data_IF_890345228561
#
_entry.id   IF_890345228561
#
_cell.length_a   1.000
_cell.length_b   1.000
_cell.length_c   1.000
_cell.angle_alpha   90.00
_cell.angle_beta   90.00
_cell.angle_gamma   90.00
#
_symmetry.space_group_name_H-M   'P 1'
#
loop_
_entity.id
_entity.type
_entity.pdbx_description
1 polymer ?
#
# COMPACT_ATOMS: atom_id res chain seq x y z
N UNK A 1 -21.84 -23.84 -23.90
CA UNK A 1 -21.83 -23.36 -22.40
C UNK A 1 -20.75 -21.93 -22.69
N UNK A 2 -21.17 -21.08 -23.01
CA UNK A 2 -20.19 -19.56 -23.07
C UNK A 2 -19.16 -19.12 -22.36
N UNK A 3 -18.29 -19.26 -22.70
CA UNK A 3 -16.94 -18.68 -21.50
C UNK A 3 -17.08 -17.61 -21.62
N UNK A 4 -18.09 -16.65 -20.96
CA UNK A 4 -17.98 -15.06 -20.66
C UNK A 4 -16.68 -14.50 -20.76
N UNK A 5 -15.77 -14.63 -21.18
CA UNK A 5 -14.71 -13.73 -20.97
C UNK A 5 -15.29 -11.99 -21.16
N UNK A 6 -15.51 -11.92 -20.10
CA UNK A 6 -15.83 -10.65 -19.73
C UNK A 6 -14.11 -9.86 -19.84
N UNK A 7 -14.02 -9.14 -20.26
CA UNK A 7 -12.21 -8.02 -20.47
C UNK A 7 -12.88 -7.48 -19.12
N UNK A 8 -11.98 -7.68 -18.36
CA UNK A 8 -11.90 -7.56 -17.28
C UNK A 8 -11.06 -5.83 -17.16
N UNK A 9 -12.04 -4.81 -17.06
CA UNK A 9 -11.59 -3.37 -17.25
C UNK A 9 -11.64 -2.42 -16.37
N UNK A 10 -12.51 -3.03 -14.94
CA UNK A 10 -12.09 -2.41 -14.12
C UNK A 10 -11.83 -2.52 -12.05
N UNK A 11 -11.87 -1.55 -11.66
CA UNK A 11 -11.98 -2.51 -10.16
C UNK A 11 -12.95 -2.87 -9.78
N UNK A 12 -14.17 -3.11 -10.02
CA UNK A 12 -15.11 -3.54 -9.77
C UNK A 12 -15.20 -4.98 -9.95
N UNK A 13 -14.58 -5.60 -11.32
CA UNK A 13 -14.62 -6.63 -11.66
C UNK A 13 -13.79 -7.51 -10.76
N UNK A 14 -12.64 -6.85 -10.58
CA UNK A 14 -11.44 -7.44 -9.81
C UNK A 14 -11.87 -7.02 -8.35
N UNK A 15 -12.93 -6.48 -7.93
CA UNK A 15 -13.48 -7.05 -6.19
C UNK A 15 -14.28 -8.21 -6.17
N UNK A 16 -15.08 -8.50 -7.06
CA UNK A 16 -15.64 -9.97 -7.51
C UNK A 16 -14.86 -11.06 -7.19
N UNK A 17 -14.05 -11.15 -7.44
CA UNK A 17 -13.25 -12.71 -7.85
C UNK A 17 -12.89 -12.98 -6.70
N UNK A 18 -12.91 -14.42 -6.52
CA UNK A 18 -13.12 -15.56 -5.40
C UNK A 18 -11.43 -15.65 -4.87
N UNK A 19 -10.53 -15.98 -5.88
CA UNK A 19 -9.13 -15.75 -5.98
C UNK A 19 -8.88 -14.22 -6.48
N UNK A 20 -8.74 -13.33 -5.45
CA UNK A 20 -8.23 -12.00 -5.65
C UNK A 20 -6.86 -11.94 -5.77
N UNK A 21 -6.40 -11.93 -7.24
CA UNK A 21 -4.77 -11.70 -7.19
C UNK A 21 -4.37 -11.24 -5.74
N UNK A 22 -3.27 -11.44 -5.20
CA UNK A 22 -2.79 -11.32 -4.04
C UNK A 22 -2.70 -9.50 -3.52
N UNK A 23 -3.88 -8.52 -3.88
CA UNK A 23 -3.49 -7.03 -4.08
C UNK A 23 -2.57 -6.87 -2.98
N UNK A 24 -1.86 -5.66 -3.79
CA UNK A 24 -1.38 -4.79 -2.54
C UNK A 24 -2.04 -4.73 -1.44
N UNK A 25 -2.11 -5.76 -0.24
CA UNK A 25 -3.34 -6.19 0.53
C UNK A 25 -3.10 -4.98 1.54
N UNK A 26 -1.64 -4.27 1.32
CA UNK A 26 -1.66 -3.05 2.20
C UNK A 26 -2.48 -2.30 1.46
N UNK A 27 -2.66 -1.61 0.22
CA UNK A 27 -3.51 -0.28 -0.32
C UNK A 27 -4.96 -0.59 0.29
N UNK A 28 -5.43 -2.26 0.26
CA UNK A 28 -6.87 -2.04 0.43
C UNK A 28 -7.10 -1.87 2.30
N UNK A 29 -6.35 -2.46 2.84
CA UNK A 29 -6.35 -1.87 4.90
C UNK A 29 -6.13 -0.25 4.83
N UNK A 30 -5.35 0.19 3.94
CA UNK A 30 -5.11 1.51 4.13
C UNK A 30 -6.42 2.25 3.56
N UNK A 31 -6.93 2.35 2.69
CA UNK A 31 -8.52 2.86 2.15
C UNK A 31 -9.43 2.55 2.86
N UNK A 32 -9.47 1.48 3.84
CA UNK A 32 -10.67 1.11 4.41
C UNK A 32 -10.42 2.09 5.54
N UNK A 33 -8.85 2.10 6.27
CA UNK A 33 -8.86 2.97 7.27
C UNK A 33 -9.21 4.62 7.06
N UNK A 34 -8.88 4.90 5.48
CA UNK A 34 -9.11 6.25 5.37
C UNK A 34 -10.06 6.56 5.09
N UNK A 35 -11.32 5.62 4.99
CA UNK A 35 -12.52 5.86 4.76
C UNK A 35 -13.45 6.33 6.16
N UNK A 36 -12.58 5.86 6.81
CA UNK A 36 -13.21 5.91 8.71
C UNK A 36 -12.93 7.57 9.05
N UNK A 37 -12.53 8.21 8.01
CA UNK A 37 -11.92 9.51 8.59
C UNK A 37 -12.65 10.50 7.67
N UNK A 38 -13.38 11.80 8.13
CA UNK A 38 -13.70 12.66 7.66
C UNK A 38 -13.11 13.18 6.71
N UNK A 39 -13.68 13.75 5.07
CA UNK A 39 -13.24 14.17 4.25
C UNK A 39 -11.98 15.01 4.34
N UNK A 40 -11.78 15.78 5.14
CA UNK A 40 -10.78 16.98 5.55
C UNK A 40 -9.27 15.89 6.36
N UNK A 41 -9.91 15.21 7.20
CA UNK A 41 -8.72 14.14 7.94
C UNK A 41 -8.27 13.38 6.77
N UNK A 42 -9.32 12.52 6.20
CA UNK A 42 -8.62 11.84 5.27
C UNK A 42 -7.65 12.49 4.07
N UNK A 43 -8.05 13.50 3.81
CA UNK A 43 -7.15 14.64 3.00
C UNK A 43 -5.72 14.87 3.83
N UNK A 44 -5.45 15.37 4.91
CA UNK A 44 -4.45 15.73 5.53
C UNK A 44 -3.56 14.30 5.65
N UNK A 45 -4.42 13.46 6.23
CA UNK A 45 -3.50 11.76 5.86
C UNK A 45 -2.91 11.33 4.62
N UNK A 46 -3.66 11.61 4.08
CA UNK A 46 -3.09 11.18 2.18
C UNK A 46 -1.54 11.90 1.95
N UNK A 47 -2.09 13.44 2.36
CA UNK A 47 -0.96 14.57 2.04
C UNK A 47 0.53 14.14 3.31
N UNK A 48 0.25 13.66 4.35
CA UNK A 48 1.52 13.24 4.78
C UNK A 48 1.78 12.09 4.39
N UNK A 49 0.95 11.09 4.14
CA UNK A 49 1.50 9.72 3.68
C UNK A 49 2.59 9.94 2.05
N UNK A 50 2.04 11.32 1.18
CA UNK A 50 2.80 10.76 0.02
C UNK A 50 4.16 12.17 0.35
N UNK A 51 3.89 12.74 1.72
CA UNK A 51 5.06 13.82 1.95
C UNK A 51 6.28 12.35 2.37
N UNK A 52 5.71 11.64 3.21
CA UNK A 52 6.87 10.14 3.71
C UNK A 52 6.96 9.21 2.57
N UNK A 53 6.28 9.27 1.52
CA UNK A 53 6.81 7.77 0.55
C UNK A 53 7.44 8.73 -0.89
N UNK A 54 7.52 10.36 -0.73
CA UNK A 54 8.09 11.10 -1.76
C UNK A 54 9.43 11.72 -1.14
N UNK A 55 9.43 11.88 -0.32
CA UNK A 55 10.86 12.46 0.51
C UNK A 55 10.82 12.16 2.04
N UNK A 56 10.15 11.30 2.83
CA UNK A 56 10.64 10.91 3.83
C UNK A 56 10.27 11.42 4.92
N UNK A 57 9.94 12.45 4.69
CA UNK A 57 9.25 13.35 5.49
C UNK A 57 8.07 12.68 6.97
N UNK A 58 8.30 13.24 8.20
CA UNK A 58 6.99 12.81 9.02
C UNK A 58 6.19 13.88 9.09
N UNK A 59 4.57 13.58 9.55
CA UNK A 59 3.90 14.89 10.02
C UNK A 59 3.89 15.44 11.44
N UNK A 60 3.78 16.72 11.03
CA UNK A 60 3.86 17.35 12.39
C UNK A 60 2.60 17.56 13.42
N UNK A 61 1.67 18.11 12.61
CA UNK A 61 0.51 18.76 12.86
C UNK A 61 -0.65 17.59 12.52
N UNK A 62 -0.61 16.40 12.48
CA UNK A 62 -1.87 15.09 12.93
C UNK A 62 -2.52 15.30 13.90
N UNK A 63 -4.22 15.47 14.06
CA UNK A 63 -4.42 15.06 15.42
C UNK A 63 -4.84 13.44 15.49
N UNK A 64 -4.69 12.99 16.85
CA UNK A 64 -4.62 11.52 17.40
C UNK A 64 -5.19 10.38 16.27
N UNK A 65 -6.31 10.88 16.21
CA UNK A 65 -6.94 10.07 14.69
C UNK A 65 -5.87 9.69 13.46
N UNK A 66 -5.63 10.73 12.86
CA UNK A 66 -5.04 10.61 11.97
C UNK A 66 -3.77 9.98 11.82
N UNK A 67 -3.36 10.85 13.06
CA UNK A 67 -1.49 9.85 13.06
C UNK A 67 -1.84 8.55 13.35
N UNK A 68 -2.98 7.74 13.69
CA UNK A 68 -3.07 6.40 14.08
C UNK A 68 -3.32 5.73 12.75
N UNK A 69 -3.96 6.22 11.93
CA UNK A 69 -3.97 6.08 10.28
C UNK A 69 -2.63 6.31 9.86
N UNK A 70 -2.07 7.44 9.58
CA UNK A 70 -0.61 7.75 8.90
C UNK A 70 0.35 6.43 9.92
N UNK A 71 0.54 6.41 11.01
CA UNK A 71 1.37 5.01 11.25
C UNK A 71 1.03 3.80 11.26
N UNK A 72 0.01 3.48 11.03
CA UNK A 72 -0.78 2.55 10.32
C UNK A 72 -0.01 2.08 8.87
N UNK A 73 -0.52 2.91 7.20
CA UNK A 73 0.18 3.08 6.47
C UNK A 73 1.39 3.08 6.82
N UNK A 74 2.48 4.24 7.18
CA UNK A 74 3.75 4.08 7.55
C UNK A 74 4.03 2.68 7.44
N UNK A 75 3.63 1.88 8.38
CA UNK A 75 4.18 0.29 9.15
C UNK A 75 4.02 -0.34 7.99
N UNK A 76 3.10 -0.75 7.46
CA UNK A 76 2.74 -1.40 6.27
C UNK A 76 3.66 -1.08 5.30
N UNK A 77 3.83 0.35 4.73
CA UNK A 77 5.09 1.02 3.52
C UNK A 77 6.03 0.25 4.21
N UNK A 78 6.92 0.28 5.17
CA UNK A 78 7.99 -0.27 6.03
C UNK A 78 8.00 -1.21 5.17
N UNK A 79 7.64 -1.72 6.05
CA UNK A 79 7.96 -3.97 5.98
C UNK A 79 7.69 -3.75 4.37
N UNK A 80 6.92 -3.67 3.47
CA UNK A 80 7.03 -3.86 2.22
C UNK A 80 8.41 -3.17 1.41
N UNK A 81 9.21 -1.90 1.83
CA UNK A 81 10.32 -1.65 1.45
C UNK A 81 11.34 -2.68 2.41
N UNK A 82 11.30 -3.42 3.08
CA UNK A 82 12.15 -4.27 4.30
C UNK A 82 12.17 -5.52 3.14
N UNK A 83 11.22 -5.97 3.16
CA UNK A 83 10.77 -7.28 2.00
C UNK A 83 11.29 -7.61 0.89
N UNK A 84 11.15 -6.18 -0.31
CA UNK A 84 11.97 -5.91 -1.39
C UNK A 84 13.34 -5.50 -1.21
N UNK A 85 14.05 -5.24 -0.68
CA UNK A 85 15.22 -4.83 -0.28
C UNK A 85 16.07 -6.13 0.57
N UNK A 86 15.71 -7.04 0.86
CA UNK A 86 16.20 -8.33 1.46
C UNK A 86 15.88 -8.81 -0.11
N UNK A 87 14.72 -9.25 -0.49
CA UNK A 87 14.87 -9.99 -1.82
C UNK A 87 16.27 -9.34 -3.13
N UNK A 88 16.21 -7.98 -3.03
CA UNK A 88 17.10 -7.16 -3.57
C UNK A 88 18.13 -7.71 -3.66
N UNK A 89 18.70 -7.61 -2.20
CA UNK A 89 20.26 -7.88 -1.92
C UNK A 89 20.40 -8.98 -1.66
N UNK A 90 19.34 -10.03 -1.46
CA UNK A 90 19.27 -11.95 -1.70
C UNK A 90 19.95 -11.98 -2.79
N UNK A 91 19.00 -11.26 -3.96
CA UNK A 91 19.68 -11.79 -5.18
C UNK A 91 20.65 -11.10 -5.35
N UNK A 92 21.82 -10.18 -4.86
CA UNK A 92 22.47 -9.72 -5.28
C UNK A 92 23.73 -10.68 -4.73
N UNK A 93 24.01 -11.51 -3.75
CA UNK A 93 24.58 -12.81 -2.95
C UNK A 93 24.87 -13.41 -3.60
N UNK A 94 23.66 -13.98 -4.25
CA UNK A 94 23.63 -14.88 -5.17
C UNK A 94 24.16 -15.10 -6.66
N UNK A 95 24.13 -14.17 -7.26
CA UNK A 95 24.70 -13.00 -8.56
C UNK A 95 25.88 -12.93 -8.58
N UNK A 96 26.49 -12.79 -7.52
CA UNK A 96 27.69 -11.97 -6.83
C UNK A 96 28.90 -13.25 -6.32
N UNK A 97 28.28 -14.26 -6.86
CA UNK A 97 29.27 -15.57 -5.82
C UNK A 97 30.16 -16.21 -7.83
N UNK A 98 29.45 -15.97 -8.86
CA UNK A 98 30.39 -16.23 -9.74
C UNK A 98 31.41 -14.55 -9.81
N UNK A 99 32.16 -14.81 -9.79
CA UNK A 99 33.27 -14.14 -9.72
C UNK A 99 35.07 -14.37 -9.51
#
# INVERSE_FOLDING_TARGET
METGGGDITDMKDFAEMEKRPQYFSFFLECCEMIALLDNESAGRVIHAIADYFIDGEQPEELKKNEMRVFNRVKSDADKSCEIWLAKVRGGQNRWGAEK
#
